data_IF_081389840419
#
_entry.id   IF_081389840419
#
_cell.length_a   1.000
_cell.length_b   1.000
_cell.length_c   1.000
_cell.angle_alpha   90.00
_cell.angle_beta   90.00
_cell.angle_gamma   90.00
#
_symmetry.space_group_name_H-M   'P 1'
#
loop_
_entity.id
_entity.type
_entity.pdbx_description
1 polymer ?
#
# COMPACT_ATOMS: atom_id res chain seq x y z
N UNK A 1 44.47 -8.47 28.20
CA UNK A 1 44.55 -7.75 26.65
C UNK A 1 43.20 -8.94 26.32
N UNK A 2 42.25 -7.60 26.42
CA UNK A 2 40.27 -7.91 26.46
C UNK A 2 40.51 -7.70 24.46
N UNK A 3 40.96 -8.82 23.35
CA UNK A 3 40.34 -8.37 22.54
C UNK A 3 38.66 -8.01 22.31
N UNK A 4 38.11 -6.52 21.83
CA UNK A 4 36.87 -6.49 21.44
C UNK A 4 36.77 -6.75 20.64
N UNK A 5 35.73 -7.62 20.13
CA UNK A 5 35.32 -7.96 18.83
C UNK A 5 34.07 -6.61 18.28
N UNK A 6 34.52 -6.01 17.40
CA UNK A 6 33.71 -5.04 17.08
C UNK A 6 32.39 -5.84 16.15
N UNK A 7 31.43 -6.07 17.17
CA UNK A 7 30.13 -6.21 16.30
C UNK A 7 29.47 -5.09 15.72
N UNK A 8 30.21 -4.63 14.56
CA UNK A 8 29.59 -3.83 13.27
C UNK A 8 28.20 -4.24 13.02
N UNK A 9 27.05 -3.05 13.30
CA UNK A 9 26.17 -3.81 12.61
C UNK A 9 25.48 -3.51 11.40
N UNK A 10 25.29 -4.54 10.83
CA UNK A 10 25.31 -4.84 9.10
C UNK A 10 23.64 -3.86 9.26
N UNK A 11 24.21 -2.88 8.04
CA UNK A 11 22.98 -1.94 7.77
C UNK A 11 22.42 -2.84 6.61
N UNK A 12 21.30 -3.45 7.35
CA UNK A 12 20.37 -4.28 6.28
C UNK A 12 19.68 -2.65 5.05
N UNK A 13 20.36 -3.10 4.06
CA UNK A 13 19.55 -2.72 2.91
C UNK A 13 18.21 -2.78 2.80
N UNK A 14 17.27 -2.31 3.49
CA UNK A 14 15.70 -2.30 3.55
C UNK A 14 15.66 -1.59 1.86
N UNK A 15 15.41 -2.41 1.20
CA UNK A 15 15.15 -1.80 -0.35
C UNK A 15 13.69 -0.88 0.19
N UNK A 16 13.66 0.16 -0.09
CA UNK A 16 12.41 0.77 0.15
C UNK A 16 11.39 1.08 -1.14
N UNK A 17 10.40 -0.09 -0.63
CA UNK A 17 9.43 -0.51 -2.09
C UNK A 17 8.90 0.86 -2.00
N UNK A 18 9.01 1.36 -3.64
CA UNK A 18 7.89 2.47 -3.21
C UNK A 18 6.85 2.52 -3.68
N UNK A 19 5.56 2.43 -2.39
CA UNK A 19 4.37 2.71 -2.37
C UNK A 19 3.82 3.18 -3.42
N UNK A 20 3.17 2.35 -4.51
CA UNK A 20 2.68 3.22 -5.44
C UNK A 20 0.84 2.99 -4.62
N UNK A 21 0.68 4.11 -4.59
CA UNK A 21 -1.07 4.38 -3.92
C UNK A 21 -1.69 4.70 -5.30
N UNK A 22 -3.00 4.13 -5.72
CA UNK A 22 -4.07 4.07 -6.46
C UNK A 22 -5.33 4.80 -6.04
N UNK A 23 -5.79 5.41 -6.83
CA UNK A 23 -7.27 5.68 -6.38
C UNK A 23 -8.54 5.65 -7.63
N UNK A 24 -9.47 5.10 -6.98
CA UNK A 24 -10.51 4.97 -8.25
C UNK A 24 -11.61 5.85 -7.93
N UNK A 25 -11.96 7.15 -8.69
CA UNK A 25 -12.88 7.44 -9.36
C UNK A 25 -14.01 6.77 -10.05
N UNK A 26 -15.66 7.52 -10.11
CA UNK A 26 -16.67 7.45 -10.27
C UNK A 26 -16.65 7.93 -11.71
N UNK A 27 -16.40 8.16 -12.84
CA UNK A 27 -16.37 8.96 -13.68
C UNK A 27 -17.97 9.57 -13.93
N UNK A 28 -19.34 9.30 -13.62
CA UNK A 28 -20.52 9.91 -13.73
C UNK A 28 -20.71 10.79 -12.99
N UNK A 29 -20.17 11.13 -11.89
CA UNK A 29 -20.36 12.36 -10.85
C UNK A 29 -19.20 12.82 -10.17
N UNK A 30 -17.86 12.23 -11.03
CA UNK A 30 -16.59 12.97 -10.16
C UNK A 30 -16.06 12.45 -8.50
N UNK A 31 -16.82 11.16 -8.34
CA UNK A 31 -16.72 10.74 -6.78
C UNK A 31 -15.57 9.85 -6.61
N UNK A 32 -14.75 10.87 -5.73
CA UNK A 32 -13.26 9.33 -5.44
C UNK A 32 -14.40 9.06 -4.26
N UNK A 33 -13.78 7.29 -4.70
CA UNK A 33 -14.44 6.25 -4.12
C UNK A 33 -13.54 5.45 -3.61
N UNK A 34 -12.31 5.57 -3.58
CA UNK A 34 -11.14 4.89 -2.68
C UNK A 34 -9.70 5.84 -3.18
N UNK A 35 -8.60 6.04 -2.08
CA UNK A 35 -7.45 6.25 -2.50
C UNK A 35 -6.37 5.41 -1.42
N UNK A 36 -5.62 4.51 -2.20
CA UNK A 36 -4.98 3.59 -1.32
C UNK A 36 -6.60 2.59 -0.98
N UNK A 37 -5.74 2.30 0.12
CA UNK A 37 -7.12 1.38 1.27
C UNK A 37 -7.96 2.12 1.72
N UNK A 38 -8.38 3.28 1.75
CA UNK A 38 -8.78 4.54 2.18
C UNK A 38 -10.33 4.85 1.63
N UNK A 39 -11.04 4.32 1.91
CA UNK A 39 -12.72 4.48 1.24
C UNK A 39 -13.23 5.99 1.61
N UNK A 40 -13.65 6.43 0.88
CA UNK A 40 -14.36 7.73 0.78
C UNK A 40 -15.97 7.78 0.29
N UNK A 41 -16.64 6.68 -0.24
CA UNK A 41 -17.56 6.17 -0.15
C UNK A 41 -18.45 5.76 0.63
N UNK A 42 -19.97 5.88 0.87
CA UNK A 42 -20.73 5.46 2.44
C UNK A 42 -21.23 3.71 1.43
N UNK A 43 -21.61 4.21 -0.09
CA UNK A 43 -21.99 2.65 -0.92
C UNK A 43 -20.47 1.47 -0.30
N UNK A 44 -21.63 0.31 0.68
CA UNK A 44 -20.92 -0.60 0.94
C UNK A 44 -20.85 -1.68 -0.06
N UNK A 45 -21.24 -1.59 -1.43
CA UNK A 45 -20.97 -1.99 -2.62
C UNK A 45 -19.53 -2.24 -3.26
N UNK A 46 -18.71 -0.79 -2.74
CA UNK A 46 -17.51 -1.03 -3.39
C UNK A 46 -16.40 -1.20 -2.58
N UNK A 47 -15.59 -2.08 -2.62
CA UNK A 47 -14.45 -3.06 -1.64
C UNK A 47 -13.61 -3.04 -2.37
N UNK A 48 -12.38 -2.50 -1.45
CA UNK A 48 -11.31 -2.65 -2.23
C UNK A 48 -10.23 -3.93 -1.86
N UNK A 49 -9.18 -4.57 -3.17
CA UNK A 49 -8.25 -5.11 -2.60
C UNK A 49 -6.38 -5.29 -3.04
N UNK A 50 -5.78 -4.97 -1.79
CA UNK A 50 -4.52 -4.93 -2.33
C UNK A 50 -3.96 -6.61 -2.62
N UNK A 51 -3.11 -6.69 -3.58
CA UNK A 51 -2.62 -7.73 -3.41
C UNK A 51 -1.01 -7.77 -3.05
N UNK A 52 -0.37 -7.44 -1.84
CA UNK A 52 0.76 -7.27 -1.28
C UNK A 52 2.04 -7.73 -1.98
N UNK A 53 2.50 -8.95 -2.83
CA UNK A 53 3.00 -9.55 -3.75
C UNK A 53 3.33 -8.83 -4.44
N UNK A 54 2.40 -8.28 -5.06
CA UNK A 54 2.31 -7.75 -6.56
C UNK A 54 2.17 -6.37 -6.95
N UNK A 55 2.23 -5.35 -5.80
CA UNK A 55 1.37 -3.96 -6.05
C UNK A 55 -0.37 -3.86 -6.88
N UNK A 56 -0.79 -4.98 -6.78
CA UNK A 56 -1.78 -4.98 -7.70
C UNK A 56 -3.12 -4.25 -6.91
N UNK A 57 -3.77 -3.29 -7.32
CA UNK A 57 -4.82 -2.69 -6.83
C UNK A 57 -6.38 -3.76 -7.55
N UNK A 58 -7.51 -3.86 -7.01
CA UNK A 58 -8.56 -4.61 -7.42
C UNK A 58 -9.64 -3.45 -6.64
N UNK A 59 -10.43 -2.91 -7.23
CA UNK A 59 -11.73 -2.75 -7.44
C UNK A 59 -13.07 -3.51 -7.46
N UNK A 60 -13.77 -3.76 -6.08
CA UNK A 60 -14.82 -5.11 -6.05
C UNK A 60 -16.37 -4.22 -6.54
N UNK A 61 -16.93 -4.96 -6.87
CA UNK A 61 -18.09 -4.02 -6.55
C UNK A 61 -19.29 -5.34 -6.66
N UNK A 62 -20.71 -5.36 -5.73
CA UNK A 62 -21.35 -6.40 -5.62
C UNK A 62 -22.11 -5.51 -5.47
#
# INVERSE_FOLDING_TARGET
>A
MERSNEDTPRLTNVKRQRIVQVAWTRLRDEALLTAGEQSFTTDSRFQISLKPSEADWVLIIR
#
